data_IF_825596762212
#
_entry.id   IF_825596762212
#
_cell.length_a   1.000
_cell.length_b   1.000
_cell.length_c   1.000
_cell.angle_alpha   90.00
_cell.angle_beta   90.00
_cell.angle_gamma   90.00
#
_symmetry.space_group_name_H-M   'P 1'
#
loop_
_entity.id
_entity.type
_entity.pdbx_description
1 polymer ?
#
# COMPACT_ATOMS: atom_id res chain seq x y z
N UNK A 1 20.31 10.22 -4.41
CA UNK A 1 20.63 9.91 -2.94
C UNK A 1 19.64 10.51 -2.04
N UNK A 2 19.13 12.02 -1.54
CA UNK A 2 18.68 12.46 -1.18
C UNK A 2 17.12 12.54 -1.22
N UNK A 3 16.57 12.08 -2.22
CA UNK A 3 15.28 11.78 -2.60
C UNK A 3 14.88 10.92 -1.64
N UNK A 4 15.75 9.49 -2.28
CA UNK A 4 15.34 8.13 -1.41
C UNK A 4 15.32 7.88 0.12
N UNK A 5 16.07 9.51 0.86
CA UNK A 5 15.99 9.37 2.41
C UNK A 5 14.34 10.04 2.38
N UNK A 6 14.33 11.32 1.94
CA UNK A 6 13.14 11.76 2.28
C UNK A 6 11.28 11.16 2.34
N UNK A 7 11.59 10.20 0.88
CA UNK A 7 10.20 9.14 1.41
C UNK A 7 10.13 8.09 2.07
N UNK A 8 11.35 7.73 2.65
CA UNK A 8 11.73 6.55 3.12
C UNK A 8 11.55 6.71 4.81
N UNK A 9 11.88 8.17 5.49
CA UNK A 9 11.44 8.85 6.31
C UNK A 9 10.01 9.32 6.82
N UNK A 10 9.35 9.70 5.58
CA UNK A 10 7.93 10.24 5.28
C UNK A 10 6.48 8.93 5.96
N UNK A 11 7.70 7.45 4.90
CA UNK A 11 6.61 6.17 5.24
C UNK A 11 6.88 6.11 6.68
N UNK A 12 8.14 6.33 7.51
CA UNK A 12 8.10 6.17 8.98
C UNK A 12 7.39 6.99 9.71
N UNK A 13 7.71 8.34 9.50
CA UNK A 13 6.70 9.24 10.25
C UNK A 13 5.62 9.24 10.23
N UNK A 14 4.80 8.60 8.47
CA UNK A 14 3.68 8.25 8.61
C UNK A 14 2.98 7.13 9.64
N UNK A 15 3.54 6.18 9.76
CA UNK A 15 3.47 5.36 10.62
C UNK A 15 3.68 5.69 12.22
N UNK A 16 4.34 6.39 12.02
CA UNK A 16 4.36 6.58 13.64
C UNK A 16 3.99 7.73 14.13
N UNK A 17 2.56 8.77 13.22
CA UNK A 17 1.64 9.86 13.52
C UNK A 17 0.74 9.57 13.60
N UNK A 18 0.12 7.60 12.90
CA UNK A 18 -1.15 7.24 13.02
C UNK A 18 -1.70 7.02 14.53
N UNK A 19 -1.86 8.23 15.19
CA UNK A 19 -2.68 8.11 16.15
C UNK A 19 -3.92 6.77 16.28
N UNK A 20 -3.56 5.72 16.95
CA UNK A 20 -4.86 4.55 16.57
C UNK A 20 -6.36 5.31 16.94
N UNK A 21 -6.81 5.73 16.73
CA UNK A 21 -8.05 5.98 16.15
C UNK A 21 -8.77 4.29 16.23
N UNK A 22 -9.42 3.70 16.91
CA UNK A 22 -9.88 2.14 16.96
C UNK A 22 -11.01 2.36 15.77
N UNK A 23 -10.38 1.43 14.62
CA UNK A 23 -11.15 1.85 13.11
C UNK A 23 -12.65 1.50 13.46
N UNK A 24 -13.60 3.35 13.67
CA UNK A 24 -14.58 3.02 13.05
C UNK A 24 -14.60 1.94 12.10
N UNK A 25 -15.63 0.73 11.98
CA UNK A 25 -15.57 -0.10 11.46
C UNK A 25 -15.90 0.65 9.83
N UNK A 26 -14.63 0.36 8.90
CA UNK A 26 -15.16 1.01 7.52
C UNK A 26 -16.46 0.64 6.87
N UNK A 27 -17.15 1.59 6.88
CA UNK A 27 -18.66 1.51 5.92
C UNK A 27 -18.62 0.58 4.90
N UNK A 28 -19.10 -0.54 5.20
CA UNK A 28 -19.61 -1.95 4.24
C UNK A 28 -19.89 -1.81 2.89
N UNK A 29 -18.77 -0.79 2.07
CA UNK A 29 -19.31 -0.57 0.41
C UNK A 29 -18.86 -1.62 0.24
N UNK A 30 -20.44 -2.39 -0.07
CA UNK A 30 -20.80 -3.49 -1.06
C UNK A 30 -20.17 -3.33 -2.68
N UNK A 31 -18.66 -4.20 -2.85
CA UNK A 31 -18.06 -3.75 -4.09
C UNK A 31 -19.12 -4.01 -4.70
N UNK A 32 -19.22 -3.36 -6.55
CA UNK A 32 -19.67 -3.98 -7.48
C UNK A 32 -19.58 -5.39 -7.37
N UNK A 33 -20.57 -6.19 -8.37
CA UNK A 33 -19.92 -7.51 -8.55
C UNK A 33 -19.41 -7.54 -10.08
N UNK A 34 -18.58 -8.64 -9.93
CA UNK A 34 -17.35 -8.78 -10.70
C UNK A 34 -18.41 -8.61 -12.04
N UNK A 35 -18.05 -7.52 -13.22
CA UNK A 35 -18.39 -7.46 -14.33
C UNK A 35 -17.94 -7.81 -15.61
N UNK A 36 -18.68 -8.45 -16.69
CA UNK A 36 -17.94 -8.59 -18.01
C UNK A 36 -17.39 -7.10 -18.41
N UNK A 37 -16.58 -7.31 -19.41
CA UNK A 37 -16.03 -6.25 -20.09
C UNK A 37 -16.68 -4.90 -20.67
N UNK A 38 -18.12 -5.62 -21.18
CA UNK A 38 -19.19 -4.59 -21.69
C UNK A 38 -19.71 -3.77 -20.34
N UNK A 39 -19.37 -3.53 -19.26
CA UNK A 39 -20.20 -3.41 -18.04
C UNK A 39 -19.11 -2.14 -17.88
N UNK A 40 -17.86 -1.79 -18.64
CA UNK A 40 -17.00 -0.83 -18.03
C UNK A 40 -17.72 0.43 -18.44
N UNK A 41 -18.12 1.64 -17.80
CA UNK A 41 -18.04 2.58 -18.28
C UNK A 41 -16.99 3.55 -19.28
N UNK A 42 -17.66 5.04 -20.11
CA UNK A 42 -16.72 5.32 -20.45
C UNK A 42 -15.30 5.83 -20.02
N UNK A 43 -14.79 5.87 -18.84
CA UNK A 43 -13.89 6.71 -18.16
C UNK A 43 -12.61 5.32 -17.93
N UNK A 44 -13.24 3.78 -17.68
CA UNK A 44 -12.80 2.42 -17.48
C UNK A 44 -12.06 1.94 -18.83
N UNK A 45 -13.28 2.10 -20.19
CA UNK A 45 -12.84 1.70 -21.37
C UNK A 45 -11.38 3.13 -21.71
N UNK A 46 -11.35 4.19 -21.45
CA UNK A 46 -10.10 4.78 -21.38
C UNK A 46 -8.75 4.24 -21.10
N UNK A 47 -8.71 3.68 -19.97
CA UNK A 47 -8.16 3.09 -19.24
C UNK A 47 -6.80 1.88 -20.00
N UNK A 48 -6.00 2.11 -21.27
CA UNK A 48 -4.93 1.26 -22.11
C UNK A 48 -3.63 1.08 -21.65
N UNK A 49 -3.28 0.66 -22.24
CA UNK A 49 -1.57 0.80 -22.04
C UNK A 49 -0.89 1.93 -22.36
N UNK A 50 -1.20 2.95 -23.26
CA UNK A 50 -0.85 4.32 -23.73
C UNK A 50 -1.55 4.99 -22.45
N UNK A 51 -2.37 5.09 -21.90
CA UNK A 51 -2.68 6.04 -20.67
C UNK A 51 -1.78 5.58 -19.44
N UNK A 52 -1.46 3.95 -18.89
CA UNK A 52 -0.53 3.77 -17.97
C UNK A 52 1.11 3.57 -18.19
N UNK A 53 1.41 3.70 -19.52
CA UNK A 53 2.88 4.75 -19.72
C UNK A 53 2.91 5.94 -19.88
N UNK A 54 2.06 6.57 -19.49
CA UNK A 54 2.03 7.88 -19.47
C UNK A 54 1.57 8.44 -17.78
N UNK A 55 0.72 7.58 -16.92
CA UNK A 55 0.49 7.08 -15.68
C UNK A 55 2.24 6.94 -14.81
N UNK A 56 2.31 6.47 -15.41
CA UNK A 56 3.93 5.42 -14.68
C UNK A 56 4.90 5.48 -15.70
N UNK A 57 5.65 6.58 -15.89
CA UNK A 57 6.75 7.26 -17.20
C UNK A 57 8.14 6.22 -16.67
N UNK A 58 8.41 5.87 -15.23
CA UNK A 58 9.55 5.48 -14.74
C UNK A 58 9.49 3.99 -15.04
N UNK A 59 8.24 3.15 -15.96
CA UNK A 59 8.46 1.65 -16.01
C UNK A 59 8.44 1.18 -16.97
N UNK A 60 8.53 -0.03 -18.38
CA UNK A 60 7.83 0.15 -19.45
C UNK A 60 7.43 -0.47 -19.66
N UNK A 61 6.74 -0.16 -21.19
CA UNK A 61 5.52 -1.01 -21.47
C UNK A 61 5.16 -2.17 -21.49
N UNK A 62 6.09 -2.98 -21.51
CA UNK A 62 5.99 -4.31 -21.51
C UNK A 62 5.96 -4.87 -19.97
N UNK A 63 5.96 -4.63 -19.37
CA UNK A 63 5.82 -4.85 -17.52
C UNK A 63 4.36 -4.16 -17.40
N UNK A 64 4.16 -3.09 -18.00
CA UNK A 64 2.55 -2.43 -17.60
C UNK A 64 1.76 -2.69 -18.52
N UNK A 65 1.65 -3.96 -19.73
CA UNK A 65 0.40 -4.43 -20.42
C UNK A 65 -0.32 -5.54 -19.55
N UNK A 66 0.17 -5.93 -18.05
CA UNK A 66 -0.75 -7.01 -17.28
C UNK A 66 -1.19 -6.03 -16.18
N UNK A 67 -1.66 -4.67 -16.27
CA UNK A 67 -2.04 -3.73 -15.00
C UNK A 67 -2.92 -3.49 -15.65
N UNK A 68 -3.38 -3.24 -17.18
CA UNK A 68 -4.49 -2.53 -17.90
C UNK A 68 -5.42 -3.11 -17.69
N UNK A 69 -5.87 -4.38 -17.37
CA UNK A 69 -7.00 -5.34 -16.91
C UNK A 69 -7.05 -5.42 -15.97
N UNK A 70 -6.00 -5.28 -14.86
CA UNK A 70 -6.49 -4.98 -13.37
C UNK A 70 -6.63 -3.93 -12.64
N UNK A 71 -6.56 -2.84 -13.79
CA UNK A 71 -6.60 -1.43 -13.27
C UNK A 71 -8.14 -0.69 -13.49
N UNK A 72 -8.60 -1.55 -14.89
CA UNK A 72 -10.07 -1.36 -15.74
C UNK A 72 -11.12 -2.37 -14.14
N UNK A 73 -10.79 -2.92 -14.21
CA UNK A 73 -11.70 -3.99 -13.09
C UNK A 73 -11.65 -3.34 -11.55
N UNK A 74 -10.46 -2.85 -11.24
CA UNK A 74 -10.73 -2.10 -9.85
C UNK A 74 -11.28 -0.68 -9.47
N UNK A 75 -10.98 0.26 -10.67
CA UNK A 75 -11.74 1.08 -11.07
C UNK A 75 -12.99 0.75 -11.33
N UNK A 76 -14.02 0.28 -11.64
CA UNK A 76 -14.87 -0.42 -12.18
C UNK A 76 -15.60 -1.04 -10.84
N UNK A 77 -14.63 -1.85 -10.00
CA UNK A 77 -15.41 -2.65 -8.66
C UNK A 77 -15.33 -1.33 -7.73
N UNK A 78 -14.79 -0.68 -7.58
CA UNK A 78 -14.93 0.22 -6.18
C UNK A 78 -15.08 1.78 -6.86
N UNK A 79 -16.24 1.84 -7.94
CA UNK A 79 -16.48 3.22 -8.00
C UNK A 79 -15.74 4.15 -8.45
N UNK A 80 -14.38 4.05 -9.13
CA UNK A 80 -13.78 5.22 -9.66
C UNK A 80 -14.54 5.62 -11.32
N UNK A 81 -15.05 6.55 -11.03
CA UNK A 81 -16.40 6.77 -12.43
C UNK A 81 -15.40 7.63 -13.44
N UNK A 82 -15.13 8.90 -12.44
CA UNK A 82 -14.52 9.90 -13.72
C UNK A 82 -12.83 10.03 -13.87
N UNK A 83 -12.90 10.90 -14.89
CA UNK A 83 -11.46 11.30 -15.16
C UNK A 83 -10.74 11.58 -14.15
N UNK A 84 -11.15 12.87 -13.07
CA UNK A 84 -10.44 13.10 -12.47
C UNK A 84 -10.09 12.28 -10.94
N UNK A 85 -11.02 11.65 -10.69
CA UNK A 85 -10.77 10.28 -9.81
C UNK A 85 -9.44 9.31 -10.52
N UNK A 86 -9.37 8.96 -11.48
CA UNK A 86 -8.89 8.16 -12.30
C UNK A 86 -7.21 8.80 -12.69
N UNK A 87 -7.35 9.96 -12.41
CA UNK A 87 -6.02 10.80 -12.68
C UNK A 87 -5.24 10.98 -11.17
N UNK A 88 -6.01 11.37 -10.06
CA UNK A 88 -5.56 11.38 -8.97
C UNK A 88 -5.13 9.82 -8.53
N UNK A 89 -5.77 8.67 -8.71
CA UNK A 89 -5.77 7.64 -8.37
C UNK A 89 -4.56 6.97 -8.99
N UNK A 90 -4.12 7.05 -10.25
CA UNK A 90 -3.08 6.59 -10.65
C UNK A 90 -1.78 7.42 -10.75
N UNK A 91 -1.84 8.84 -10.51
CA UNK A 91 -1.31 9.59 -9.85
C UNK A 91 -0.30 9.69 -8.17
N UNK A 92 -1.39 8.95 -7.55
CA UNK A 92 -0.84 8.48 -5.55
C UNK A 92 -0.38 7.55 -6.24
N UNK A 93 -0.56 5.95 -6.88
CA UNK A 93 -0.18 4.76 -7.47
C UNK A 93 0.92 5.25 -7.61
N UNK A 94 1.25 5.62 -8.75
CA UNK A 94 2.59 6.62 -9.31
C UNK A 94 4.01 6.82 -8.16
N UNK A 95 3.56 7.52 -7.39
CA UNK A 95 4.40 7.72 -6.27
C UNK A 95 5.02 7.32 -5.26
N UNK A 96 3.89 6.45 -4.74
CA UNK A 96 3.99 5.48 -4.10
C UNK A 96 4.53 4.18 -4.26
N UNK A 97 4.71 3.46 -5.70
CA UNK A 97 5.12 2.50 -6.08
C UNK A 97 6.71 2.76 -7.13
N UNK A 98 7.22 4.30 -7.09
CA UNK A 98 7.55 4.63 -8.27
C UNK A 98 7.48 3.43 -9.45
N UNK A 99 6.12 4.13 -9.85
CA UNK A 99 5.63 3.35 -11.36
C UNK A 99 5.80 2.14 -11.39
N UNK A 100 5.18 1.30 -10.21
CA UNK A 100 4.85 -0.06 -10.13
C UNK A 100 6.23 -0.44 -10.43
N UNK A 101 6.83 -0.49 -9.38
CA UNK A 101 8.02 -0.82 -9.72
C UNK A 101 8.34 -1.49 -8.22
N UNK A 102 7.88 -1.01 -7.33
CA UNK A 102 8.00 -1.33 -5.78
C UNK A 102 6.37 -1.47 -5.34
N UNK A 103 6.43 -3.24 -5.03
CA UNK A 103 5.32 -3.71 -4.63
C UNK A 103 5.07 -4.74 -3.41
N UNK A 104 6.37 -4.57 -2.58
CA UNK A 104 6.66 -5.20 -1.43
C UNK A 104 7.71 -4.33 -0.42
N UNK A 105 7.04 -4.00 0.87
CA UNK A 105 8.29 -3.84 1.23
C UNK A 105 9.49 -4.80 1.70
N UNK A 106 10.39 -3.38 0.94
CA UNK A 106 12.08 -4.31 1.90
C UNK A 106 12.31 -3.53 2.99
N UNK A 107 12.71 -5.22 4.09
CA UNK A 107 13.24 -4.59 5.32
C UNK A 107 14.37 -5.14 5.30
N UNK A 108 15.75 -4.62 4.42
CA UNK A 108 16.77 -4.70 4.20
C UNK A 108 17.73 -3.40 4.82
N UNK A 109 17.46 -3.16 6.04
CA UNK A 109 17.56 -2.25 6.84
C UNK A 109 19.50 -2.36 7.11
N UNK A 110 20.10 -1.39 7.18
CA UNK A 110 21.67 -1.70 8.02
C UNK A 110 20.85 -1.55 9.65
N UNK A 111 22.09 -1.97 10.17
CA UNK A 111 22.30 -1.87 11.85
C UNK A 111 21.79 0.05 12.45
N UNK A 112 22.13 1.14 11.38
CA UNK A 112 22.10 1.71 11.40
C UNK A 112 20.68 2.67 11.34
N UNK A 113 20.31 2.21 10.27
CA UNK A 113 18.96 2.82 10.08
C UNK A 113 18.04 2.22 11.09
N UNK A 114 18.21 0.80 11.01
CA UNK A 114 17.13 0.40 12.34
C UNK A 114 17.15 0.98 13.68
N UNK A 115 18.41 1.63 14.24
CA UNK A 115 18.40 2.39 15.20
C UNK A 115 18.00 3.81 15.09
N UNK A 116 18.20 4.52 13.77
CA UNK A 116 17.76 5.76 13.45
C UNK A 116 15.99 5.82 13.19
N UNK A 117 15.50 4.92 12.68
CA UNK A 117 14.34 4.91 11.99
C UNK A 117 13.22 4.51 12.56
N UNK A 118 13.38 3.45 13.65
CA UNK A 118 12.77 3.10 14.63
C UNK A 118 12.71 3.17 16.17
N UNK A 119 11.74 3.44 17.02
CA UNK A 119 12.03 4.08 18.20
C UNK A 119 12.34 2.20 19.20
N UNK A 120 12.91 2.75 20.19
CA UNK A 120 13.37 1.52 21.28
C UNK A 120 12.58 0.67 21.71
N UNK A 121 10.97 1.51 21.57
CA UNK A 121 9.87 0.44 21.59
C UNK A 121 9.43 -0.20 20.85
N UNK A 122 9.73 -0.30 19.63
CA UNK A 122 9.84 -1.13 18.40
C UNK A 122 11.05 -2.12 18.46
N UNK A 123 12.19 -1.86 18.15
CA UNK A 123 13.43 -2.82 18.24
C UNK A 123 14.48 -2.33 19.27
N UNK A 124 15.05 -3.51 19.89
CA UNK A 124 16.20 -3.06 20.93
C UNK A 124 17.51 -2.68 19.72
N UNK A 125 18.67 -2.08 20.43
CA UNK A 125 19.88 -1.73 19.83
C UNK A 125 20.63 -3.34 19.56
N UNK A 126 20.09 -3.79 20.86
CA UNK A 126 20.77 -5.54 20.87
C UNK A 126 20.20 -6.40 19.41
N UNK A 127 18.82 -6.25 18.93
CA UNK A 127 18.09 -6.59 18.02
C UNK A 127 18.07 -5.91 16.84
N UNK A 128 18.69 -4.91 16.75
CA UNK A 128 19.39 -4.15 15.34
C UNK A 128 20.60 -4.57 15.11
N UNK A 129 21.65 -4.32 16.50
CA UNK A 129 23.09 -5.25 15.63
C UNK A 129 22.93 -6.31 15.52
N UNK A 130 22.22 -7.75 15.88
CA UNK A 130 22.00 -9.18 15.64
C UNK A 130 21.58 -8.82 14.37
N UNK A 131 20.68 -8.62 14.26
CA UNK A 131 19.64 -8.98 12.61
C UNK A 131 20.08 -7.80 11.78
N UNK A 132 20.23 -6.33 11.99
CA UNK A 132 20.34 -5.76 10.66
C UNK A 132 21.72 -6.01 9.75
N UNK A 133 21.66 -5.11 8.66
CA UNK A 133 22.41 -5.38 7.46
C UNK A 133 23.79 -4.52 8.14
N UNK A 134 25.43 -5.44 7.74
CA UNK A 134 26.39 -4.61 8.56
C UNK A 134 27.65 -5.30 7.45
N UNK A 135 28.70 -5.39 7.40
CA UNK A 135 30.21 -6.01 6.87
C UNK A 135 30.10 -7.09 7.11
N UNK A 136 29.68 -8.34 5.89
CA UNK A 136 29.61 -9.49 6.16
C UNK A 136 28.66 -9.65 6.76
N UNK A 137 27.20 -9.32 7.18
CA UNK A 137 25.74 -9.76 7.35
C UNK A 137 24.91 -9.16 6.92
N UNK A 138 23.82 -10.27 6.22
CA UNK A 138 23.02 -9.68 5.24
C UNK A 138 21.94 -9.77 6.52
N UNK A 139 21.14 -8.45 6.14
CA UNK A 139 19.73 -8.13 7.15
C UNK A 139 18.87 -9.31 7.08
N UNK A 140 18.58 -9.66 8.21
CA UNK A 140 17.62 -11.09 8.40
C UNK A 140 16.23 -10.16 8.84
N UNK A 141 15.22 -10.04 7.05
CA UNK A 141 14.79 -9.29 7.28
C UNK A 141 13.09 -9.82 7.42
N UNK A 142 12.95 -11.29 7.32
CA UNK A 142 11.62 -11.63 8.34
C UNK A 142 11.70 -11.73 10.11
N UNK A 143 12.87 -11.72 10.81
CA UNK A 143 12.94 -11.47 12.08
C UNK A 143 12.74 -10.18 12.20
N UNK A 144 13.72 -9.19 11.57
CA UNK A 144 13.23 -7.45 11.50
C UNK A 144 11.69 -7.53 11.28
N UNK A 145 10.94 -8.00 10.57
CA UNK A 145 9.37 -7.36 10.31
C UNK A 145 8.68 -7.84 11.81
N UNK A 146 9.18 -9.07 11.85
CA UNK A 146 8.26 -10.22 13.08
C UNK A 146 8.61 -9.30 14.47
N UNK A 147 9.75 -8.59 14.32
CA UNK A 147 9.94 -7.14 15.98
C UNK A 147 9.59 -5.91 15.32
N UNK A 148 9.35 -5.74 14.19
CA UNK A 148 9.09 -4.38 14.07
C UNK A 148 7.37 -4.00 14.01
N UNK A 149 6.82 -5.22 13.52
CA UNK A 149 5.29 -5.12 13.12
C UNK A 149 4.16 -6.01 14.06
N UNK A 150 5.47 -7.01 15.47
CA UNK A 150 4.77 -7.91 15.77
C UNK A 150 4.92 -7.13 17.32
N UNK A 151 5.03 -8.10 18.14
CA UNK A 151 4.69 -8.08 19.88
C UNK A 151 3.33 -7.22 20.22
N UNK A 152 3.32 -6.50 21.10
CA UNK A 152 1.88 -5.95 21.46
C UNK A 152 1.76 -4.06 20.57
N UNK A 153 2.68 -3.71 19.94
CA UNK A 153 3.07 -2.65 18.79
C UNK A 153 2.04 -3.29 18.06
N UNK A 154 2.63 -4.72 17.28
CA UNK A 154 2.04 -4.79 16.21
C UNK A 154 0.52 -5.27 16.03
N UNK A 155 -0.04 -5.84 17.67
CA UNK A 155 -1.15 -6.23 18.33
C UNK A 155 -2.43 -5.13 17.84
N UNK A 156 -1.70 -4.27 18.83
CA UNK A 156 -2.51 -2.92 19.09
C UNK A 156 -2.57 -2.18 17.72
N UNK A 157 -1.84 -1.81 16.75
CA UNK A 157 -1.97 -1.11 16.22
C UNK A 157 -2.30 -1.73 14.29
N UNK A 158 -1.47 -3.15 14.13
CA UNK A 158 -1.78 -3.35 13.21
C UNK A 158 -2.92 -4.95 12.72
N UNK A 159 -3.11 -5.35 14.13
CA UNK A 159 -4.14 -6.80 14.27
C UNK A 159 -2.89 -7.96 14.48
N UNK A 160 -1.74 -7.89 14.30
CA UNK A 160 -1.11 -8.54 14.61
C UNK A 160 -0.57 -9.75 15.27
N UNK A 161 -1.58 -10.45 15.51
CA UNK A 161 -1.51 -11.18 17.07
C UNK A 161 -0.82 -12.47 17.07
N UNK A 162 -0.69 -13.06 15.89
CA UNK A 162 -0.01 -14.54 15.94
C UNK A 162 1.20 -14.24 15.53
N UNK A 163 2.39 -15.01 16.03
CA UNK A 163 3.57 -15.48 15.98
C UNK A 163 3.84 -15.49 14.21
N UNK A 164 4.74 -14.77 13.66
CA UNK A 164 4.81 -14.56 11.98
C UNK A 164 4.27 -13.49 11.20
N UNK A 165 2.96 -13.15 12.24
CA UNK A 165 1.98 -11.85 11.18
C UNK A 165 2.88 -10.78 11.01
N UNK A 166 4.24 -10.47 11.31
CA UNK A 166 4.28 -9.39 11.39
C UNK A 166 5.47 -9.54 9.81
N UNK A 167 6.10 -10.97 9.36
CA UNK A 167 6.44 -11.02 7.96
C UNK A 167 5.35 -11.52 6.87
N UNK A 168 4.68 -11.59 7.63
CA UNK A 168 3.31 -12.53 6.56
C UNK A 168 2.83 -10.94 6.04
N UNK A 169 2.15 -10.56 7.06
CA UNK A 169 1.48 -9.09 6.65
C UNK A 169 2.04 -7.66 6.43
N UNK A 170 3.46 -7.99 5.87
CA UNK A 170 3.78 -6.58 6.09
C UNK A 170 3.33 -6.13 5.00
N UNK A 171 4.27 -4.76 4.41
CA UNK A 171 3.67 -3.79 3.05
C UNK A 171 3.70 -4.72 1.79
N UNK A 172 2.08 -4.78 1.29
CA UNK A 172 2.33 -5.35 -0.03
C UNK A 172 1.49 -4.77 -1.27
N UNK A 173 1.39 -4.65 -2.55
CA UNK A 173 0.82 -3.88 -3.33
C UNK A 173 0.56 -2.41 -3.40
N UNK A 174 0.39 -1.82 -4.35
CA UNK A 174 0.41 -0.52 -4.59
C UNK A 174 0.07 0.48 -3.57
N UNK A 175 -0.52 0.24 -2.51
CA UNK A 175 -0.74 0.77 -1.28
C UNK A 175 -0.35 0.26 -0.15
N UNK A 176 0.93 -0.50 -0.25
CA UNK A 176 1.35 -1.15 0.63
C UNK A 176 0.48 -1.36 1.73
N UNK A 177 -0.50 -2.56 1.94
CA UNK A 177 -1.75 -3.05 2.35
C UNK A 177 -1.01 -3.43 3.71
N UNK A 178 -1.23 -3.11 4.85
CA UNK A 178 -0.03 -3.52 6.03
C UNK A 178 -0.99 -3.94 7.32
N UNK A 179 -0.51 -5.22 7.49
CA UNK A 179 -0.98 -5.53 8.96
C UNK A 179 -2.58 -6.33 8.91
N UNK A 180 -2.34 -7.50 9.49
CA UNK A 180 -3.32 -8.65 9.57
C UNK A 180 -4.90 -7.87 9.60
N UNK A 181 -4.61 -7.23 10.72
CA UNK A 181 -6.55 -6.12 10.32
C UNK A 181 -7.10 -5.66 9.06
N UNK A 182 -5.83 -4.38 8.23
CA UNK A 182 -6.52 -3.77 7.13
C UNK A 182 -6.56 -5.03 6.15
N UNK A 183 -5.77 -6.46 6.25
CA UNK A 183 -5.86 -7.85 5.12
C UNK A 183 -7.15 -8.34 5.52
N UNK A 184 -7.43 -8.18 6.66
CA UNK A 184 -8.60 -8.95 7.08
C UNK A 184 -10.20 -7.68 5.93
N UNK A 185 -10.03 -6.73 6.76
CA UNK A 185 -11.09 -6.05 6.03
C UNK A 185 -11.27 -5.63 4.54
N UNK A 186 -9.86 -6.05 3.84
CA UNK A 186 -9.83 -6.00 2.87
C UNK A 186 -10.28 -7.52 2.13
N UNK A 187 -10.25 -8.52 2.70
CA UNK A 187 -10.34 -10.04 2.25
C UNK A 187 -11.46 -10.49 2.59
N UNK A 188 -12.43 -9.72 3.75
CA UNK A 188 -13.79 -9.59 4.03
C UNK A 188 -14.56 -8.77 2.75
N UNK A 189 -14.15 -7.69 2.34
CA UNK A 189 -14.69 -6.66 1.22
C UNK A 189 -14.53 -7.48 -0.03
N UNK A 190 -13.92 -8.37 -0.62
CA UNK A 190 -13.58 -9.16 -1.76
C UNK A 190 -14.12 -10.91 -1.71
N UNK A 191 -14.53 -11.22 -0.09
CA UNK A 191 -15.11 -12.59 -0.16
C UNK A 191 -14.26 -14.00 -0.44
N UNK A 192 -12.78 -13.03 0.36
CA UNK A 192 -11.15 -14.36 0.66
C UNK A 192 -11.33 -14.12 1.89
N UNK A 193 -10.43 -15.37 2.25
CA UNK A 193 -9.51 -15.52 3.84
C UNK A 193 -8.39 -14.49 3.59
N UNK A 194 -8.27 -14.18 4.77
CA UNK A 194 -7.28 -13.50 5.37
C UNK A 194 -5.70 -13.77 4.79
N UNK A 195 -5.50 -15.45 4.78
CA UNK A 195 -4.42 -16.15 4.43
C UNK A 195 -4.33 -16.14 3.48
N UNK A 196 -5.26 -15.77 2.34
CA UNK A 196 -4.99 -15.77 0.58
C UNK A 196 -4.14 -14.17 0.23
N UNK A 197 -4.64 -13.02 1.20
CA UNK A 197 -4.10 -12.07 1.11
C UNK A 197 -2.66 -11.62 0.40
N UNK A 198 -1.94 -11.86 1.52
CA UNK A 198 -0.59 -11.58 1.24
C UNK A 198 0.25 -11.85 -0.28
N UNK A 199 -0.20 -13.24 -0.89
CA UNK A 199 -0.39 -13.78 -1.97
C UNK A 199 -0.98 -13.49 -3.24
N UNK A 200 -2.27 -12.80 -2.67
CA UNK A 200 -3.35 -12.17 -3.90
C UNK A 200 -2.73 -10.90 -4.41
N UNK A 201 -2.64 -9.57 -3.31
CA UNK A 201 -1.77 -8.83 -3.71
C UNK A 201 -0.80 -8.35 -4.34
N UNK A 202 0.14 -9.12 -3.90
CA UNK A 202 1.52 -9.49 -4.86
C UNK A 202 0.71 -9.49 -6.13
N UNK A 203 0.20 -10.18 -7.35
CA UNK A 203 -0.58 -9.90 -8.26
C UNK A 203 -0.97 -8.51 -8.65
N UNK A 204 -0.89 -8.48 -10.39
CA UNK A 204 -1.56 -6.99 -10.70
C UNK A 204 -2.86 -7.30 -10.67
N UNK A 205 -4.09 -8.46 -10.57
CA UNK A 205 -5.84 -8.19 -9.77
C UNK A 205 -5.53 -7.68 -8.74
N UNK A 206 -5.15 -8.32 -8.01
CA UNK A 206 -4.88 -8.19 -6.35
C UNK A 206 -4.69 -7.11 -5.89
N UNK A 207 -2.97 -6.31 -6.28
CA UNK A 207 -2.54 -5.41 -5.86
C UNK A 207 -3.46 -4.27 -6.56
N UNK A 208 -3.78 -4.17 -7.33
CA UNK A 208 -5.18 -2.90 -8.01
C UNK A 208 -6.45 -3.03 -7.29
N UNK A 209 -6.55 -4.50 -7.04
CA UNK A 209 -8.12 -4.63 -6.35
C UNK A 209 -8.10 -3.58 -4.96
N UNK A 210 -6.50 -4.33 -4.37
CA UNK A 210 -6.61 -3.47 -2.80
C UNK A 210 -6.17 -1.95 -3.24
N UNK A 211 -5.50 -1.63 -4.30
CA UNK A 211 -5.33 0.17 -4.06
C UNK A 211 -6.54 0.46 -3.99
N UNK A 212 -7.70 -0.28 -5.30
CA UNK A 212 -9.30 0.37 -5.10
C UNK A 212 -9.85 0.50 -3.89
N UNK A 213 -9.71 -0.74 -3.43
CA UNK A 213 -10.70 -0.96 -1.84
C UNK A 213 -10.16 0.19 -1.34
N UNK A 214 -8.61 0.68 -1.10
CA UNK A 214 -7.94 1.53 -0.08
C UNK A 214 -8.90 2.66 -0.38
N UNK A 215 -8.52 3.62 -1.55
CA UNK A 215 -9.18 4.34 -1.88
C UNK A 215 -10.24 4.75 -1.57
N UNK A 216 -10.94 3.67 -2.12
CA UNK A 216 -12.82 3.85 -1.94
C UNK A 216 -13.19 3.76 -0.17
N UNK A 217 -12.37 3.07 0.69
CA UNK A 217 -12.94 2.93 2.39
C UNK A 217 -12.05 4.39 2.74
N UNK A 218 -11.62 4.67 2.26
CA UNK A 218 -10.81 5.94 3.04
C UNK A 218 -11.27 7.40 2.56
N UNK A 219 -12.49 7.14 1.54
CA UNK A 219 -13.15 8.62 0.91
C UNK A 219 -12.19 9.31 0.41
N UNK A 220 -11.35 8.74 -0.29
CA UNK A 220 -10.44 9.48 -1.30
C UNK A 220 -10.94 9.82 -2.55
N UNK A 221 -12.11 9.10 -3.01
CA UNK A 221 -12.97 9.78 -4.04
C UNK A 221 -13.75 11.46 -3.59
N UNK A 222 -14.17 11.21 -2.70
CA UNK A 222 -15.06 12.67 -2.45
C UNK A 222 -13.81 13.79 -2.07
N UNK A 223 -12.86 13.52 -1.63
CA UNK A 223 -11.64 14.03 -1.84
C UNK A 223 -10.87 15.05 -3.62
N UNK A 224 -10.97 13.91 -3.91
CA UNK A 224 -10.58 13.82 -5.61
C UNK A 224 -11.21 14.51 -6.25
N UNK A 225 -12.64 14.87 -5.77
CA UNK A 225 -13.85 15.45 -6.38
C UNK A 225 -13.78 17.17 -6.26
N UNK A 226 -12.80 16.97 -4.80
CA UNK A 226 -12.66 18.80 -4.45
C UNK A 226 -11.64 19.15 -5.57
N UNK A 227 -11.08 20.71 -5.83
CA UNK A 227 -10.03 21.06 -6.54
C UNK A 227 -8.61 21.09 -6.06
N UNK A 228 -7.66 20.61 -6.35
CA UNK A 228 -6.84 20.73 -5.75
C UNK A 228 -5.56 18.94 -5.03
N UNK A 229 -5.09 18.95 -6.35
CA UNK A 229 -3.88 17.65 -6.14
C UNK A 229 -2.94 17.52 -4.86
N UNK A 230 -3.13 18.82 -3.50
CA UNK A 230 -2.39 19.07 -2.83
C UNK A 230 -3.38 18.62 -1.68
N UNK A 231 -4.53 18.87 -1.86
CA UNK A 231 -5.66 18.12 -0.92
C UNK A 231 -5.53 16.72 -0.79
N UNK A 232 -5.45 15.98 -2.06
CA UNK A 232 -4.91 14.08 -2.04
C UNK A 232 -4.30 13.77 -1.33
N UNK A 233 -3.34 14.75 -1.57
CA UNK A 233 -1.56 14.23 -1.44
C UNK A 233 -1.76 14.25 0.43
N UNK A 234 -2.30 15.35 1.40
CA UNK A 234 -2.46 15.66 2.38
C UNK A 234 -3.47 14.59 3.13
N UNK A 235 -4.23 13.95 2.36
CA UNK A 235 -5.00 13.23 2.94
C UNK A 235 -4.36 11.35 2.89
N UNK A 236 -3.59 11.29 1.85
CA UNK A 236 -2.60 10.31 1.79
C UNK A 236 -2.08 9.96 2.52
N UNK A 237 -0.83 11.05 2.54
CA UNK A 237 0.15 10.92 3.19
C UNK A 237 0.32 12.16 4.33
N UNK A 238 -0.84 12.31 5.05
CA UNK A 238 -0.73 13.36 6.47
C UNK A 238 0.43 14.33 5.99
N UNK A 239 0.68 14.83 5.01
CA UNK A 239 1.25 16.31 4.74
C UNK A 239 1.63 16.54 3.26
N UNK A 240 2.25 17.81 3.26
CA UNK A 240 2.45 18.24 1.89
C UNK A 240 3.75 18.15 1.16
N UNK A 241 4.02 17.53 1.49
CA UNK A 241 5.77 16.30 1.28
C UNK A 241 5.96 15.77 -0.34
N UNK A 242 6.18 15.32 -1.08
CA UNK A 242 6.42 14.76 -2.18
C UNK A 242 6.32 15.36 -3.26
#
# INVERSE_FOLDING_TARGET
MKIFQAINAAHTAFMDTIKPVPPEPAPVIAPRPVAPVESLNWVQQQIDIDLLCMAFPNNNRVNLVQWVRPTQMACYRWGIDTIRELSSFLANINVETASLTRLEEGLNYSTEALIEKFGRHRISIADANKYGRKAGQKANQEVIANILYGGAWGAKNLGNTQPGDGWKFKGYGPKQLTGRANQTDFAVAIGKSVEEIPAYVRTPEGGMMSAGWFWKSHGLDAKAATPGVKDDRIAINGGTFG
#
